data_IF_168299300083
#
_entry.id   IF_168299300083
#
_cell.length_a   1.000
_cell.length_b   1.000
_cell.length_c   1.000
_cell.angle_alpha   90.00
_cell.angle_beta   90.00
_cell.angle_gamma   90.00
#
_symmetry.space_group_name_H-M   'P 1'
#
loop_
_entity.id
_entity.type
_entity.pdbx_description
1 polymer ?
#
# COMPACT_ATOMS: atom_id res chain seq x y z
N UNK A 1 -11.40 12.19 12.49
CA UNK A 1 -10.62 13.07 11.83
C UNK A 1 -11.57 12.93 10.54
N UNK A 2 -12.13 13.60 9.74
CA UNK A 2 -12.98 13.89 8.83
C UNK A 2 -11.96 13.42 7.61
N UNK A 3 -12.16 12.50 6.42
CA UNK A 3 -11.96 12.37 5.59
C UNK A 3 -11.08 13.29 4.76
N UNK A 4 -10.02 13.44 4.81
CA UNK A 4 -9.06 14.65 4.70
C UNK A 4 -9.13 13.93 2.90
N UNK A 5 -8.75 12.73 2.54
CA UNK A 5 -9.09 12.44 0.90
C UNK A 5 -10.14 11.55 0.78
N UNK A 6 -11.14 11.84 -0.05
CA UNK A 6 -11.94 11.13 -0.74
C UNK A 6 -11.79 9.95 -1.27
N UNK A 7 -12.47 8.82 -1.65
CA UNK A 7 -12.50 7.81 -2.54
C UNK A 7 -12.29 8.12 -3.73
N UNK A 8 -12.62 8.98 -4.75
CA UNK A 8 -12.58 9.51 -6.08
C UNK A 8 -11.04 10.58 -6.15
N UNK A 9 -10.75 10.82 -5.38
CA UNK A 9 -9.19 11.24 -5.22
C UNK A 9 -8.07 9.99 -5.47
N UNK A 10 -8.12 9.15 -3.99
CA UNK A 10 -7.47 8.17 -4.27
C UNK A 10 -7.41 7.42 -5.27
N UNK A 11 -8.23 7.10 -6.29
CA UNK A 11 -8.40 6.27 -7.52
C UNK A 11 -7.88 6.76 -8.41
N UNK A 12 -8.07 8.82 -8.46
CA UNK A 12 -7.49 9.41 -9.48
C UNK A 12 -5.67 9.18 -9.12
N UNK A 13 -5.58 9.20 -7.91
CA UNK A 13 -3.94 9.01 -7.71
C UNK A 13 -3.29 8.37 -8.09
N UNK A 14 -4.03 6.69 -8.06
CA UNK A 14 -3.37 5.79 -8.32
C UNK A 14 -2.66 5.66 -9.74
N UNK A 15 -3.02 6.56 -10.45
CA UNK A 15 -2.60 6.70 -12.16
C UNK A 15 -1.90 8.05 -12.35
N UNK A 16 -1.53 8.95 -11.30
CA UNK A 16 -0.66 9.78 -10.95
C UNK A 16 0.75 10.02 -10.94
N UNK A 17 1.31 9.88 -11.64
CA UNK A 17 2.82 9.36 -11.86
C UNK A 17 3.66 10.10 -10.85
N UNK A 18 3.98 11.16 -10.11
CA UNK A 18 3.96 11.85 -8.49
C UNK A 18 3.74 10.73 -7.75
N UNK A 19 2.88 10.51 -7.48
CA UNK A 19 1.55 9.73 -6.33
C UNK A 19 2.18 8.23 -6.74
N UNK A 20 2.17 7.56 -7.93
CA UNK A 20 2.44 6.40 -8.15
C UNK A 20 4.32 6.28 -7.95
N UNK A 21 5.59 7.00 -8.09
CA UNK A 21 6.71 7.24 -8.01
C UNK A 21 7.11 7.26 -6.31
N UNK A 22 6.62 8.21 -5.46
CA UNK A 22 6.48 8.23 -4.33
C UNK A 22 5.89 7.27 -3.52
N UNK A 23 4.98 6.38 -3.66
CA UNK A 23 4.19 4.98 -3.03
C UNK A 23 5.68 3.76 -3.71
N UNK A 24 5.65 3.68 -4.79
CA UNK A 24 6.68 2.97 -4.81
C UNK A 24 7.86 2.88 -3.83
N UNK A 25 8.49 4.33 -3.79
CA UNK A 25 9.30 4.44 -3.44
C UNK A 25 9.28 3.82 -1.34
N UNK A 26 8.12 4.27 -1.01
CA UNK A 26 8.15 3.48 0.08
C UNK A 26 8.04 2.29 0.34
N UNK A 27 6.73 2.30 -0.56
CA UNK A 27 6.61 0.05 -0.22
C UNK A 27 7.93 -0.33 -0.90
N UNK A 28 9.06 0.08 -1.41
CA UNK A 28 10.76 -0.73 -1.68
C UNK A 28 11.25 -0.20 -0.56
N UNK A 29 10.91 1.06 0.67
CA UNK A 29 11.54 1.28 1.16
C UNK A 29 11.14 0.44 2.69
N UNK A 30 9.91 0.16 3.29
CA UNK A 30 9.41 -0.66 3.88
C UNK A 30 9.26 -2.50 4.09
N UNK A 31 9.63 -2.62 2.84
CA UNK A 31 9.84 -4.21 2.69
C UNK A 31 10.96 -4.31 2.86
N UNK A 32 11.88 -3.75 1.70
CA UNK A 32 13.02 -3.83 2.15
C UNK A 32 13.90 -3.72 3.75
N UNK A 33 12.99 -3.14 4.68
CA UNK A 33 13.33 -3.62 6.11
C UNK A 33 13.19 -4.49 6.86
N UNK A 34 12.34 -5.51 5.78
CA UNK A 34 12.28 -6.70 6.33
C UNK A 34 13.37 -7.68 5.13
N UNK A 35 13.65 -7.38 4.71
CA UNK A 35 14.63 -8.24 3.96
C UNK A 35 14.22 -8.99 2.81
N UNK A 36 12.83 -8.16 2.19
CA UNK A 36 12.06 -8.34 0.87
C UNK A 36 12.30 -7.27 -0.24
N UNK A 37 12.59 -8.02 -1.46
CA UNK A 37 13.08 -7.01 -2.48
C UNK A 37 11.47 -6.62 -3.16
N UNK A 38 11.42 -5.25 -3.26
CA UNK A 38 10.54 -5.01 -4.31
C UNK A 38 11.24 -4.18 -5.65
N UNK A 39 10.85 -4.37 -6.45
CA UNK A 39 11.21 -3.40 -7.97
C UNK A 39 10.47 -2.51 -8.57
N UNK A 40 10.55 -2.14 -9.62
CA UNK A 40 9.47 -0.92 -10.02
C UNK A 40 10.08 -0.88 -11.14
N UNK A 41 9.56 -1.36 -12.52
CA UNK A 41 9.75 -0.55 -13.65
C UNK A 41 10.21 0.61 -13.71
N UNK A 42 9.29 1.32 -13.37
CA UNK A 42 9.00 3.07 -13.74
C UNK A 42 7.71 3.35 -14.62
N UNK A 43 7.33 2.14 -15.21
CA UNK A 43 6.55 2.33 -15.68
C UNK A 43 4.94 2.35 -15.05
N UNK A 44 4.59 3.84 -14.73
CA UNK A 44 3.12 3.96 -13.99
C UNK A 44 1.56 3.63 -14.73
N UNK A 45 1.80 3.04 -15.39
CA UNK A 45 0.24 2.74 -16.02
C UNK A 45 0.04 1.42 -15.73
N UNK A 46 1.22 0.39 -15.08
CA UNK A 46 1.03 -0.75 -14.47
C UNK A 46 1.14 -0.90 -13.02
N UNK A 47 1.76 0.42 -12.54
CA UNK A 47 2.68 -0.05 -11.55
C UNK A 47 1.69 -0.29 -9.88
N UNK A 48 0.63 -0.15 -10.42
CA UNK A 48 -0.55 -0.52 -9.23
C UNK A 48 -0.20 -2.16 -9.16
N UNK A 49 -0.95 -3.29 -10.19
CA UNK A 49 -0.86 -4.13 -10.86
C UNK A 49 1.14 -5.10 -10.45
N UNK A 50 1.95 -4.25 -10.99
CA UNK A 50 3.28 -4.65 -10.89
C UNK A 50 3.73 -4.36 -9.02
N UNK A 51 3.61 -3.40 -8.27
CA UNK A 51 3.49 -3.34 -7.05
C UNK A 51 2.71 -4.65 -6.39
N UNK A 52 1.51 -4.67 -6.19
CA UNK A 52 0.53 -5.74 -5.67
C UNK A 52 0.79 -7.10 -6.30
N UNK A 53 1.27 -7.63 -7.50
CA UNK A 53 1.79 -8.95 -7.93
C UNK A 53 2.97 -9.25 -6.68
N UNK A 54 3.96 -8.40 -7.02
CA UNK A 54 5.28 -8.87 -6.07
C UNK A 54 4.72 -8.69 -4.24
N UNK A 55 3.97 -7.89 -4.13
CA UNK A 55 3.28 -7.58 -2.76
C UNK A 55 2.49 -8.64 -2.00
N UNK A 56 1.82 -9.02 -3.34
CA UNK A 56 1.10 -10.76 -2.47
C UNK A 56 1.98 -11.73 -2.54
N UNK A 57 3.06 -12.04 -3.18
CA UNK A 57 4.31 -13.27 -3.17
C UNK A 57 4.64 -13.12 -1.73
N UNK A 58 5.10 -11.73 -1.31
CA UNK A 58 5.73 -12.03 -0.04
C UNK A 58 4.65 -11.73 0.96
N UNK A 59 3.10 -11.63 0.85
CA UNK A 59 2.30 -11.82 1.99
C UNK A 59 1.91 -12.84 2.12
N UNK A 60 2.05 -13.80 1.18
CA UNK A 60 1.54 -15.31 0.73
C UNK A 60 2.72 -16.33 1.78
N UNK A 61 3.50 -15.88 1.27
CA UNK A 61 5.10 -16.29 2.14
C UNK A 61 5.12 -16.52 3.32
N UNK A 62 5.19 -14.98 3.88
CA UNK A 62 4.60 -14.60 5.46
C UNK A 62 3.74 -15.27 6.25
N UNK A 63 2.49 -14.93 5.14
CA UNK A 63 1.51 -16.05 5.99
C UNK A 63 1.39 -17.34 6.51
N UNK A 64 2.33 -18.28 5.50
CA UNK A 64 2.42 -19.59 5.35
C UNK A 64 3.67 -19.94 6.54
N UNK A 65 4.81 -19.26 6.26
CA UNK A 65 5.77 -18.92 7.16
C UNK A 65 6.19 -18.27 8.29
N UNK A 66 5.56 -17.13 8.32
CA UNK A 66 5.95 -16.42 9.14
C UNK A 66 5.39 -15.16 9.50
N UNK A 67 4.15 -15.41 10.09
CA UNK A 67 3.11 -14.66 10.81
C UNK A 67 3.78 -13.20 11.69
N UNK A 68 5.02 -13.39 12.74
CA UNK A 68 5.39 -12.55 13.13
C UNK A 68 5.91 -11.35 12.90
N UNK A 69 6.78 -11.63 11.53
CA UNK A 69 7.32 -10.53 10.86
C UNK A 69 6.56 -10.23 10.04
N UNK A 70 5.10 -10.69 9.69
CA UNK A 70 3.54 -10.19 8.99
C UNK A 70 3.17 -8.62 9.78
N UNK A 71 3.28 -9.35 11.16
CA UNK A 71 2.81 -8.49 11.84
C UNK A 71 3.57 -7.39 12.21
N UNK A 72 5.21 -7.34 12.14
CA UNK A 72 5.92 -6.30 12.13
C UNK A 72 5.19 -5.66 11.27
N UNK A 73 5.37 -6.15 10.05
CA UNK A 73 5.55 -5.08 8.68
C UNK A 73 4.50 -4.37 8.66
N UNK A 74 3.02 -4.89 9.11
CA UNK A 74 2.04 -4.11 9.20
C UNK A 74 1.99 -2.91 10.24
N UNK A 75 2.38 -3.03 11.34
CA UNK A 75 2.73 -2.19 12.11
C UNK A 75 3.30 -0.82 11.72
N UNK A 76 4.67 -1.86 10.98
CA UNK A 76 5.63 -0.22 10.62
C UNK A 76 5.19 0.60 9.29
N UNK A 77 4.18 -0.25 8.84
CA UNK A 77 3.10 0.44 7.50
C UNK A 77 2.00 1.07 8.35
N UNK A 78 1.93 1.16 9.74
CA UNK A 78 0.74 2.01 10.37
C UNK A 78 -0.68 1.47 9.52
N UNK A 79 -0.90 0.07 9.83
CA UNK A 79 -2.01 -1.14 9.43
C UNK A 79 -2.40 -1.77 10.64
N UNK A 80 -3.81 -2.04 11.32
CA UNK A 80 -3.67 -2.81 12.93
C UNK A 80 -5.13 -3.38 11.52
N UNK A 81 -5.37 -4.34 12.66
CA UNK A 81 -6.28 -5.35 12.32
C UNK A 81 -8.05 -4.74 11.51
N UNK A 82 -8.21 -3.42 12.99
CA UNK A 82 -9.09 -2.72 12.50
C UNK A 82 -9.60 -1.97 11.17
N UNK A 83 -8.02 -1.95 10.37
CA UNK A 83 -7.88 -1.45 9.27
C UNK A 83 -8.09 -2.66 7.95
N UNK A 84 -7.66 -3.53 8.48
CA UNK A 84 -7.67 -5.17 7.73
C UNK A 84 -9.38 -5.64 7.87
N UNK A 85 -9.73 -5.65 8.98
CA UNK A 85 -11.39 -5.66 8.77
C UNK A 85 -12.47 -4.70 8.30
N UNK A 86 -12.05 -3.69 8.14
CA UNK A 86 -13.12 -2.32 6.77
C UNK A 86 -13.04 -3.37 5.45
N UNK A 87 -14.23 -3.85 5.42
CA UNK A 87 -14.17 -4.30 3.84
C UNK A 87 -14.81 -3.33 3.38
N UNK A 88 -14.24 -3.23 2.02
CA UNK A 88 -15.11 -2.65 0.67
C UNK A 88 -15.89 -3.08 0.33
N UNK A 89 -17.14 -2.64 0.70
CA UNK A 89 -18.19 -4.02 -0.12
C UNK A 89 -18.18 -4.00 -1.61
N UNK A 90 -17.71 -3.16 -2.35
CA UNK A 90 -17.39 -3.59 -3.65
C UNK A 90 -16.62 -4.09 -3.93
N UNK A 91 -15.63 -4.29 -3.41
CA UNK A 91 -14.52 -5.23 -3.31
C UNK A 91 -14.00 -6.72 -3.08
N UNK A 92 -14.28 -7.41 -4.35
CA UNK A 92 -14.43 -8.78 -3.39
C UNK A 92 -12.79 -9.30 -3.68
N UNK A 93 -11.89 -9.78 -2.69
CA UNK A 93 -10.86 -10.75 -2.68
C UNK A 93 -10.71 -11.73 -2.81
N UNK A 94 -9.83 -12.76 -3.64
CA UNK A 94 -10.14 -14.12 -3.74
C UNK A 94 -9.17 -14.81 -2.54
N UNK A 95 -8.38 -14.08 -1.89
CA UNK A 95 -7.22 -14.20 -0.91
C UNK A 95 -7.10 -13.44 0.32
N UNK A 96 -6.89 -13.99 1.34
CA UNK A 96 -6.11 -13.10 2.91
C UNK A 96 -4.95 -12.55 1.90
N UNK A 97 -4.13 -13.07 1.65
CA UNK A 97 -3.29 -11.99 1.04
C UNK A 97 -3.31 -11.09 0.04
N UNK A 98 -4.16 -11.29 -1.06
CA UNK A 98 -5.08 -9.95 -1.72
C UNK A 98 -5.70 -8.76 -0.85
N UNK A 99 -5.92 -9.36 0.30
CA UNK A 99 -6.63 -8.45 1.52
C UNK A 99 -5.67 -7.36 1.31
N UNK A 100 -5.29 -8.29 2.13
CA UNK A 100 -3.56 -7.27 3.10
C UNK A 100 -2.92 -6.43 1.70
N UNK A 101 -2.47 -7.17 0.77
CA UNK A 101 -1.63 -6.29 -0.35
C UNK A 101 -2.71 -5.62 -0.56
N UNK A 102 -3.78 -5.47 -0.80
CA UNK A 102 -4.61 -3.88 -1.54
C UNK A 102 -4.37 -2.95 -0.04
N UNK A 103 -4.94 -3.81 0.97
CA UNK A 103 -4.54 -2.51 2.08
C UNK A 103 -3.40 -1.76 2.29
N UNK A 104 -2.01 -2.38 2.39
CA UNK A 104 -0.75 -2.10 2.45
C UNK A 104 -0.65 -1.14 1.12
N UNK A 105 -1.07 -1.46 0.02
CA UNK A 105 -1.21 -0.25 -1.26
C UNK A 105 -1.67 1.06 -1.17
N UNK A 106 -2.88 1.31 -0.73
CA UNK A 106 -3.79 1.80 -0.24
C UNK A 106 -3.71 2.96 0.96
N UNK A 107 -2.85 2.08 1.73
CA UNK A 107 -2.36 2.96 3.00
C UNK A 107 -1.03 4.10 2.90
N UNK A 108 -0.08 3.15 2.02
CA UNK A 108 0.98 3.91 1.28
C UNK A 108 0.77 4.79 0.57
N UNK A 109 -0.22 4.54 -0.28
CA UNK A 109 -0.55 6.11 -1.23
C UNK A 109 -1.40 7.22 -0.47
N UNK A 110 -2.23 6.77 0.88
CA UNK A 110 -2.92 7.82 1.27
C UNK A 110 -1.74 8.32 2.43
N UNK A 111 -0.61 7.42 2.97
CA UNK A 111 0.22 8.65 3.50
C UNK A 111 1.38 9.32 2.42
N UNK A 112 1.26 8.87 1.24
CA UNK A 112 1.82 9.97 0.39
C UNK A 112 1.03 11.21 0.35
N UNK A 113 -0.60 10.97 -0.29
CA UNK A 113 -0.80 11.83 -0.39
C UNK A 113 -1.67 13.14 0.84
N UNK A 114 -1.53 12.64 1.83
CA UNK A 114 -1.08 13.37 3.23
C UNK A 114 -0.15 14.27 3.28
N UNK A 115 0.96 13.28 3.12
CA UNK A 115 2.33 13.86 3.24
C UNK A 115 2.60 15.28 2.29
N UNK A 116 1.97 15.14 0.72
CA UNK A 116 1.92 16.00 -0.27
C UNK A 116 1.16 17.10 0.10
N UNK A 117 -0.14 16.90 0.24
CA UNK A 117 -1.14 17.81 0.88
C UNK A 117 -0.42 18.88 2.06
N UNK A 118 -0.02 18.39 2.87
CA UNK A 118 0.74 19.33 3.79
C UNK A 118 1.80 19.98 3.44
N UNK A 119 2.28 19.69 2.62
CA UNK A 119 3.93 20.01 2.12
C UNK A 119 3.60 21.37 1.20
N UNK A 120 2.31 21.01 0.30
CA UNK A 120 2.04 22.05 -0.32
C UNK A 120 1.16 23.31 0.28
N UNK A 121 0.60 23.05 1.55
CA UNK A 121 0.10 24.19 2.61
C UNK A 121 0.95 24.96 2.90
N UNK A 122 2.20 24.41 3.27
CA UNK A 122 3.16 24.43 4.36
C UNK A 122 3.81 25.55 4.03
N UNK A 123 3.71 26.16 2.77
CA UNK A 123 4.65 27.43 2.07
C UNK A 123 3.70 28.59 2.20
#
# INVERSE_FOLDING_TARGET
>A
MSQLISKGELERSKREEKFVLLTAQQVKKDFAMFGMQVNFSGNVNFAYNELFDQLKIHIDDLLNSNYEKLKSLLYQIDLNEKELTKTDREMHFSSISELITHKILERELKKVLIRTYFKEKGQ
#
